data_IF_785035055176
#
_entry.id   IF_785035055176
#
_cell.length_a   1.000
_cell.length_b   1.000
_cell.length_c   1.000
_cell.angle_alpha   90.00
_cell.angle_beta   90.00
_cell.angle_gamma   90.00
#
_symmetry.space_group_name_H-M   'P 1'
#
loop_
_entity.id
_entity.type
_entity.pdbx_description
1 polymer ?
#
# COMPACT_ATOMS: atom_id res chain seq x y z
N UNK A 1 -16.02 -82.12 -8.59
CA UNK A 1 -16.59 -81.19 -7.61
C UNK A 1 -15.29 -80.21 -6.92
N UNK A 2 -15.38 -78.93 -7.04
CA UNK A 2 -14.33 -77.93 -6.58
C UNK A 2 -13.07 -77.49 -7.25
N UNK A 3 -13.23 -76.22 -7.78
CA UNK A 3 -12.18 -75.26 -8.57
C UNK A 3 -11.18 -74.95 -7.16
N UNK A 4 -9.89 -75.15 -6.88
CA UNK A 4 -9.01 -74.55 -5.88
C UNK A 4 -8.04 -73.83 -6.69
N UNK A 5 -7.95 -72.45 -6.35
CA UNK A 5 -7.23 -71.48 -5.92
C UNK A 5 -6.63 -71.27 -7.27
N UNK A 6 -6.96 -70.21 -8.24
CA UNK A 6 -5.75 -69.99 -9.75
C UNK A 6 -6.02 -68.38 -8.97
N UNK A 7 -5.25 -68.17 -7.78
CA UNK A 7 -5.39 -66.92 -6.82
C UNK A 7 -4.21 -66.43 -5.94
N UNK A 8 -2.55 -67.03 -6.35
CA UNK A 8 -1.31 -66.67 -5.97
C UNK A 8 -0.41 -65.94 -7.73
N UNK A 9 -0.95 -66.16 -8.43
CA UNK A 9 0.22 -65.44 -9.29
C UNK A 9 -0.18 -63.92 -9.81
N UNK A 10 -0.46 -63.38 -8.86
CA UNK A 10 -0.67 -61.60 -8.23
C UNK A 10 0.23 -60.90 -7.69
N UNK A 11 1.33 -61.66 -6.82
CA UNK A 11 2.52 -60.84 -5.89
C UNK A 11 3.30 -60.83 -6.59
N UNK A 12 3.47 -60.98 -8.13
CA UNK A 12 5.31 -60.65 -8.48
C UNK A 12 5.36 -60.05 -9.42
N UNK A 13 4.90 -58.73 -9.32
CA UNK A 13 5.23 -57.32 -10.69
C UNK A 13 5.99 -56.58 -9.71
N UNK A 14 6.38 -56.60 -8.18
CA UNK A 14 7.21 -55.85 -7.53
C UNK A 14 8.66 -56.14 -7.58
N UNK A 15 9.33 -56.44 -8.20
CA UNK A 15 10.41 -56.60 -8.61
C UNK A 15 11.73 -56.27 -9.72
N UNK A 16 11.26 -55.12 -10.54
CA UNK A 16 11.99 -54.26 -11.48
C UNK A 16 11.44 -53.27 -11.69
N UNK A 17 11.77 -52.60 -10.86
CA UNK A 17 11.92 -50.85 -11.14
C UNK A 17 11.62 -49.88 -9.43
N UNK A 18 12.17 -50.81 -8.30
CA UNK A 18 11.81 -50.37 -6.92
C UNK A 18 12.66 -48.99 -6.63
N UNK A 19 13.64 -48.39 -7.36
CA UNK A 19 14.42 -47.21 -7.29
C UNK A 19 13.67 -46.34 -7.78
N UNK A 20 13.25 -46.19 -8.94
CA UNK A 20 12.21 -45.22 -9.71
C UNK A 20 10.82 -45.26 -8.95
N UNK A 21 10.10 -45.88 -7.93
CA UNK A 21 9.19 -45.72 -7.38
C UNK A 21 9.83 -44.48 -6.21
N UNK A 22 11.02 -45.03 -5.73
CA UNK A 22 10.86 -43.92 -4.41
C UNK A 22 11.78 -42.69 -5.17
N UNK A 23 12.38 -42.37 -6.25
CA UNK A 23 12.83 -41.11 -6.91
C UNK A 23 11.52 -40.48 -7.17
N UNK A 24 10.32 -41.64 -7.74
CA UNK A 24 9.37 -40.63 -7.84
C UNK A 24 7.95 -40.64 -6.82
N UNK A 25 8.11 -41.39 -5.63
CA UNK A 25 7.21 -40.59 -4.24
C UNK A 25 8.18 -39.59 -3.87
N UNK A 26 9.98 -39.44 -3.96
CA UNK A 26 10.79 -38.54 -3.29
C UNK A 26 10.07 -36.87 -4.27
N UNK A 27 10.29 -37.17 -5.88
CA UNK A 27 9.79 -35.91 -6.65
C UNK A 27 8.07 -35.60 -6.21
N UNK A 28 7.27 -36.45 -6.00
CA UNK A 28 5.74 -35.89 -5.42
C UNK A 28 5.90 -35.47 -4.07
N UNK A 29 6.62 -35.67 -3.21
CA UNK A 29 6.89 -35.07 -1.75
C UNK A 29 7.42 -33.54 -1.73
N UNK A 30 8.53 -33.61 -2.86
CA UNK A 30 9.09 -32.31 -3.19
C UNK A 30 8.38 -31.65 -4.16
N UNK A 31 7.45 -31.57 -5.14
CA UNK A 31 6.63 -30.90 -5.82
C UNK A 31 5.44 -30.72 -4.55
N UNK A 32 5.06 -31.72 -4.13
CA UNK A 32 4.23 -31.04 -2.40
C UNK A 32 4.83 -30.19 -1.49
N UNK A 33 6.09 -30.40 -1.20
CA UNK A 33 6.60 -29.35 -0.04
C UNK A 33 7.09 -28.23 -1.24
N UNK A 34 7.32 -28.28 -2.20
CA UNK A 34 7.25 -26.71 -3.09
C UNK A 34 6.00 -26.32 -3.25
N UNK A 35 4.79 -26.89 -3.28
CA UNK A 35 3.92 -26.14 -3.80
C UNK A 35 2.91 -25.84 -2.26
N UNK A 36 3.27 -26.77 -1.27
CA UNK A 36 2.80 -26.33 0.01
C UNK A 36 3.50 -25.43 0.97
N UNK A 37 4.80 -25.78 1.14
CA UNK A 37 5.79 -24.99 1.88
C UNK A 37 6.78 -24.27 0.95
N UNK A 38 6.97 -24.03 -0.04
CA UNK A 38 8.41 -23.06 -0.86
C UNK A 38 7.65 -21.77 -1.04
N UNK A 39 6.47 -20.91 -1.79
CA UNK A 39 6.31 -19.82 -2.10
C UNK A 39 5.28 -19.18 -2.75
N UNK A 40 3.96 -20.24 -2.83
CA UNK A 40 3.05 -20.50 -3.98
C UNK A 40 1.58 -20.75 -2.78
N UNK A 41 0.71 -19.45 -2.85
CA UNK A 41 0.85 -18.28 -3.89
C UNK A 41 -0.98 -17.54 -3.49
N UNK A 42 -1.71 -17.63 -2.24
CA UNK A 42 -3.01 -17.24 -2.75
C UNK A 42 -2.71 -16.02 -1.30
N UNK A 43 -2.23 -16.31 -0.21
CA UNK A 43 -1.46 -14.86 0.49
C UNK A 43 -1.03 -13.79 0.00
N UNK A 44 -0.29 -14.45 -0.80
CA UNK A 44 1.21 -13.21 -1.37
C UNK A 44 0.31 -12.52 -2.53
N UNK A 45 -0.43 -13.19 -3.21
CA UNK A 45 -1.17 -12.13 -4.59
C UNK A 45 -2.05 -11.52 -3.79
N UNK A 46 -3.37 -11.88 -2.92
CA UNK A 46 -3.87 -10.80 -2.15
C UNK A 46 -3.14 -9.85 -1.75
N UNK A 47 -2.38 -9.90 -1.01
CA UNK A 47 -1.16 -8.88 0.08
C UNK A 47 -0.60 -8.09 -1.50
N UNK A 48 0.12 -8.25 -2.54
CA UNK A 48 0.38 -7.33 -3.47
C UNK A 48 -0.78 -6.92 -4.28
N UNK A 49 -1.46 -7.51 -4.75
CA UNK A 49 -2.78 -6.86 -5.07
C UNK A 49 -3.32 -5.75 -4.51
N UNK A 50 -3.51 -5.57 -3.10
CA UNK A 50 -4.03 -4.34 -2.29
C UNK A 50 -3.29 -3.72 -2.37
N UNK A 51 -1.44 -4.10 -2.41
CA UNK A 51 -1.04 -3.40 -2.14
C UNK A 51 -1.04 -2.23 -3.23
N UNK A 52 -0.77 -3.22 -3.98
CA UNK A 52 -0.91 -2.18 -5.91
C UNK A 52 -2.17 -1.59 -6.13
N UNK A 53 -3.11 -1.80 -4.79
CA UNK A 53 -4.66 -0.96 -5.32
C UNK A 53 -4.35 0.29 -4.61
N UNK A 54 -3.86 0.20 -3.04
CA UNK A 54 -3.23 1.20 -2.34
C UNK A 54 -2.72 2.19 -3.11
N UNK A 55 -1.37 1.89 -3.72
CA UNK A 55 -0.19 2.42 -4.49
C UNK A 55 -1.16 3.52 -5.54
N UNK A 56 -2.18 2.67 -6.19
CA UNK A 56 -2.77 3.21 -7.20
C UNK A 56 -4.19 4.65 -6.50
N UNK A 57 -4.70 4.27 -5.46
CA UNK A 57 -5.38 5.01 -4.75
C UNK A 57 -4.25 6.06 -3.88
N UNK A 58 -3.69 6.16 -3.22
CA UNK A 58 -1.87 7.20 -3.17
C UNK A 58 -2.26 7.86 -4.47
N UNK A 59 -1.52 7.43 -5.10
CA UNK A 59 -1.25 7.97 -7.19
C UNK A 59 -2.17 9.00 -6.90
N UNK A 60 -3.70 8.32 -7.01
CA UNK A 60 -5.12 9.50 -7.57
C UNK A 60 -5.33 10.30 -6.61
N UNK A 61 -5.47 9.88 -5.05
CA UNK A 61 -5.56 11.35 -4.04
C UNK A 61 -3.56 12.39 -4.47
N UNK A 62 -2.93 11.95 -4.24
CA UNK A 62 -1.78 12.72 -4.58
C UNK A 62 -2.27 13.85 -6.19
N UNK A 63 -2.63 13.02 -7.22
CA UNK A 63 -2.92 13.64 -8.30
C UNK A 63 -4.05 14.56 -8.47
N UNK A 64 -5.21 14.23 -7.35
CA UNK A 64 -6.00 15.46 -7.27
C UNK A 64 -5.65 16.49 -6.45
N UNK A 65 -4.82 16.33 -5.61
CA UNK A 65 -4.44 17.43 -4.63
C UNK A 65 -3.77 18.61 -5.54
N UNK A 66 -2.51 17.65 -5.98
CA UNK A 66 -2.16 18.67 -6.95
C UNK A 66 -2.73 19.49 -7.99
N UNK A 67 -3.93 18.75 -8.64
CA UNK A 67 -4.56 19.80 -9.53
C UNK A 67 -5.11 21.04 -8.57
N UNK A 68 -5.44 20.86 -7.58
CA UNK A 68 -6.31 21.56 -6.62
C UNK A 68 -5.59 22.62 -6.02
N UNK A 69 -4.15 22.50 -5.98
CA UNK A 69 -3.30 22.74 -5.19
C UNK A 69 -2.44 23.66 -6.45
N UNK A 70 -2.38 23.10 -7.95
CA UNK A 70 -2.18 24.13 -8.92
C UNK A 70 -2.97 25.19 -8.91
N UNK A 71 -4.48 24.99 -9.10
CA UNK A 71 -5.53 26.12 -9.30
C UNK A 71 -5.30 27.23 -8.09
N UNK A 72 -5.24 26.73 -6.57
CA UNK A 72 -4.83 27.49 -5.96
C UNK A 72 -3.53 28.74 -6.15
N UNK A 73 -2.49 28.00 -6.13
CA UNK A 73 -1.06 28.10 -6.51
C UNK A 73 -1.19 29.07 -7.67
N UNK A 74 -1.69 29.37 -8.83
CA UNK A 74 -2.43 30.35 -9.53
C UNK A 74 -2.63 31.45 -9.53
N UNK A 75 -4.06 30.70 -8.72
CA UNK A 75 -4.54 32.11 -8.40
C UNK A 75 -3.68 33.13 -7.37
N UNK A 76 -2.90 32.42 -5.88
CA UNK A 76 -2.11 33.21 -5.24
C UNK A 76 -0.74 33.76 -6.41
N UNK A 77 -0.34 33.29 -7.34
CA UNK A 77 0.54 34.01 -8.49
C UNK A 77 0.23 34.93 -8.92
N UNK A 78 -0.95 35.05 -9.73
CA UNK A 78 -1.42 36.10 -10.75
C UNK A 78 -2.09 36.45 -9.99
N UNK A 79 -3.00 36.86 -9.09
CA UNK A 79 -4.42 37.33 -8.94
C UNK A 79 -3.62 37.93 -7.36
N UNK A 80 -3.21 39.41 -7.88
CA UNK A 80 -2.56 40.71 -5.65
C UNK A 80 -3.58 40.12 -5.40
N UNK A 81 -5.20 40.43 -5.11
CA UNK A 81 -5.97 40.35 -3.98
C UNK A 81 -6.13 39.30 -3.52
N UNK A 82 -5.77 38.10 -4.03
CA UNK A 82 -5.76 36.47 -3.43
C UNK A 82 -4.41 36.55 -2.66
N UNK A 83 -3.65 36.74 -3.18
CA UNK A 83 -1.86 36.72 -2.31
C UNK A 83 -2.33 37.98 -0.97
N UNK A 84 -2.81 38.80 -1.37
CA UNK A 84 -3.06 39.86 -0.05
C UNK A 84 -3.94 39.59 1.06
N UNK A 85 -4.64 38.79 0.57
CA UNK A 85 -5.92 38.66 1.62
C UNK A 85 -5.21 37.05 2.10
N UNK A 86 -4.47 36.45 1.49
CA UNK A 86 -3.80 34.64 2.05
C UNK A 86 -2.76 35.29 3.25
N UNK A 87 -2.01 36.61 2.78
CA UNK A 87 -0.92 37.26 3.48
C UNK A 87 -1.84 37.62 4.98
N UNK A 88 -2.68 38.26 4.43
CA UNK A 88 -3.44 39.24 6.18
C UNK A 88 -3.99 37.73 6.98
N UNK A 89 -4.42 36.99 6.48
CA UNK A 89 -5.04 35.88 7.22
C UNK A 89 -4.30 34.72 7.58
N UNK A 90 -3.07 34.62 7.12
CA UNK A 90 -2.62 33.17 7.20
C UNK A 90 -0.97 33.81 8.44
N UNK A 91 -0.65 35.30 7.65
CA UNK A 91 0.79 35.76 8.57
C UNK A 91 0.43 37.26 8.96
N UNK A 92 -1.00 37.62 9.06
CA UNK A 92 -1.05 39.00 9.54
C UNK A 92 -0.31 40.42 9.05
N UNK A 93 0.06 39.98 7.44
CA UNK A 93 0.68 41.05 6.83
C UNK A 93 -0.29 42.07 7.24
N UNK A 94 0.65 43.14 7.11
CA UNK A 94 -0.25 45.02 6.97
C UNK A 94 0.95 45.51 5.94
N UNK A 95 -0.35 46.49 5.56
CA UNK A 95 0.06 48.04 4.51
C UNK A 95 1.61 48.51 5.71
N UNK A 96 2.17 49.89 5.17
CA UNK A 96 2.64 50.43 6.02
C UNK A 96 1.69 51.80 6.41
N UNK A 97 0.57 52.09 5.74
CA UNK A 97 -0.30 52.87 6.23
C UNK A 97 -1.67 52.50 7.23
N UNK A 98 -1.38 50.75 7.46
CA UNK A 98 -2.26 50.25 8.59
C UNK A 98 -2.50 49.67 9.70
N UNK A 99 -3.32 50.25 10.81
CA UNK A 99 -3.06 49.82 12.01
C UNK A 99 -4.01 48.59 12.20
N UNK A 100 -3.67 47.40 12.64
CA UNK A 100 -4.10 46.29 13.11
C UNK A 100 -4.38 46.05 14.55
N UNK A 101 -5.29 45.45 14.63
CA UNK A 101 -5.55 45.03 16.32
C UNK A 101 -6.04 43.67 16.40
N UNK A 102 -5.30 42.99 17.32
CA UNK A 102 -5.76 41.06 17.88
C UNK A 102 -6.24 41.30 18.87
N UNK A 103 -7.35 41.61 18.94
CA UNK A 103 -8.35 41.43 20.32
C UNK A 103 -7.60 39.64 20.65
N UNK A 104 -7.06 40.06 21.90
CA UNK A 104 -6.76 38.40 22.62
C UNK A 104 -7.51 38.49 24.14
N UNK A 105 -8.72 37.44 24.19
CA UNK A 105 -8.79 37.18 25.64
C UNK A 105 -7.63 36.78 26.25
N UNK A 106 -7.72 37.09 27.88
CA UNK A 106 -6.83 36.69 28.52
C UNK A 106 -7.15 35.36 29.36
N UNK A 107 -7.92 34.86 28.81
CA UNK A 107 -8.28 33.49 29.46
C UNK A 107 -7.71 32.37 28.22
N UNK A 108 -7.57 32.96 27.03
CA UNK A 108 -7.49 31.96 25.69
C UNK A 108 -5.47 32.33 25.51
N UNK A 109 -4.94 32.13 26.60
CA UNK A 109 -3.09 32.70 26.48
C UNK A 109 -2.59 31.21 25.25
N UNK A 110 -3.15 31.57 24.12
CA UNK A 110 -2.01 30.61 23.10
C UNK A 110 -0.89 32.16 22.53
N UNK A 111 -0.05 31.99 22.96
CA UNK A 111 0.92 32.74 22.48
C UNK A 111 0.72 33.05 21.34
N UNK A 112 0.25 34.56 20.79
CA UNK A 112 0.74 34.73 19.58
C UNK A 112 1.06 34.34 18.61
N UNK A 113 0.80 33.38 17.25
CA UNK A 113 2.25 33.46 16.26
C UNK A 113 3.49 34.28 15.55
N UNK A 114 3.72 34.93 16.67
CA UNK A 114 4.33 36.17 15.97
C UNK A 114 5.33 36.16 14.82
N UNK A 115 5.21 37.19 14.02
CA UNK A 115 5.96 36.63 11.78
C UNK A 115 7.39 36.12 12.54
N UNK A 116 7.70 35.62 11.73
CA UNK A 116 9.21 34.77 11.46
C UNK A 116 10.23 36.04 12.15
N UNK A 117 10.78 36.01 12.90
CA UNK A 117 12.09 37.05 13.02
C UNK A 117 12.76 36.71 11.48
N UNK A 118 13.07 37.78 10.94
CA UNK A 118 14.09 38.05 9.63
C UNK A 118 15.71 37.35 10.19
#
# INVERSE_FOLDING_TARGET
MSQINKSTKKITILGKNWYSSMYFILSVIFIIWMLFFDTNSYLTHKELNSEISKLEHEKEYYKNKLDSENIQYKNLKYNKEAREKYARENYFFKKNNENIFIIINYEDTITPKTKPKK
#
